data_IF_819284643593
#
_entry.id   IF_819284643593
#
_cell.length_a   1.000
_cell.length_b   1.000
_cell.length_c   1.000
_cell.angle_alpha   90.00
_cell.angle_beta   90.00
_cell.angle_gamma   90.00
#
_symmetry.space_group_name_H-M   'P 1'
#
loop_
_entity.id
_entity.type
_entity.pdbx_description
1 polymer ?
#
# COMPACT_ATOMS: atom_id res chain seq x y z
N UNK A 1 -3.26 -20.98 8.42
CA UNK A 1 -2.47 -20.06 7.82
C UNK A 1 -2.55 -20.44 6.33
N UNK A 2 -3.67 -21.60 5.80
CA UNK A 2 -3.91 -21.78 4.83
C UNK A 2 -4.85 -20.47 3.68
N UNK A 3 -4.69 -19.42 3.38
CA UNK A 3 -5.76 -19.13 2.42
C UNK A 3 -5.21 -18.81 1.31
N UNK A 4 -5.80 -19.18 0.11
CA UNK A 4 -4.92 -19.47 -1.07
C UNK A 4 -5.34 -17.93 -1.52
N UNK A 5 -6.06 -17.24 -1.31
CA UNK A 5 -6.36 -15.79 -2.22
C UNK A 5 -5.84 -14.89 -1.66
N UNK A 6 -5.27 -14.66 -0.39
CA UNK A 6 -4.37 -13.90 0.06
C UNK A 6 -2.71 -14.43 -0.39
N UNK A 7 -2.01 -15.69 -0.86
CA UNK A 7 -1.28 -16.52 -0.75
C UNK A 7 -0.94 -15.83 -1.96
N UNK A 8 -1.87 -15.94 -3.06
CA UNK A 8 -1.98 -15.70 -4.53
C UNK A 8 -1.75 -14.27 -4.79
N UNK A 9 -2.73 -13.38 -4.36
CA UNK A 9 -2.64 -11.74 -4.60
C UNK A 9 -0.97 -11.52 -4.31
N UNK A 10 0.22 -11.73 -3.12
CA UNK A 10 0.56 -11.69 -2.71
C UNK A 10 1.88 -12.01 -3.28
N UNK A 11 1.74 -13.17 -3.86
CA UNK A 11 2.56 -13.74 -4.73
C UNK A 11 2.81 -12.92 -5.97
N UNK A 12 1.96 -12.59 -6.68
CA UNK A 12 1.86 -11.80 -7.71
C UNK A 12 2.54 -10.24 -7.03
N UNK A 13 1.96 -9.74 -6.30
CA UNK A 13 2.71 -8.05 -6.15
C UNK A 13 4.20 -8.50 -5.35
N UNK A 14 4.76 -9.69 -4.78
CA UNK A 14 6.04 -9.71 -4.49
C UNK A 14 7.03 -9.91 -6.13
N UNK A 15 5.81 -10.42 -7.23
CA UNK A 15 6.82 -10.55 -8.66
C UNK A 15 7.07 -9.19 -9.01
N UNK A 16 5.71 -8.79 -9.09
CA UNK A 16 5.66 -7.20 -9.70
C UNK A 16 6.93 -6.06 -8.89
N UNK A 17 6.34 -6.09 -7.68
CA UNK A 17 7.50 -5.09 -6.03
C UNK A 17 8.82 -5.46 -7.13
N UNK A 18 9.88 -6.72 -7.23
CA UNK A 18 10.53 -7.04 -7.52
C UNK A 18 10.97 -6.67 -9.30
N UNK A 19 10.50 -6.40 -9.99
CA UNK A 19 10.62 -5.97 -11.31
C UNK A 19 10.74 -4.46 -11.06
N UNK A 20 9.87 -3.80 -10.71
CA UNK A 20 9.87 -2.53 -10.52
C UNK A 20 11.11 -2.08 -10.02
N UNK A 21 11.35 -2.80 -8.56
CA UNK A 21 12.77 -2.52 -7.87
C UNK A 21 13.85 -2.72 -8.81
N UNK A 22 14.08 -3.89 -9.83
CA UNK A 22 14.65 -4.28 -10.52
C UNK A 22 15.24 -2.91 -11.48
N UNK A 23 14.04 -2.61 -12.26
CA UNK A 23 14.05 -1.69 -13.37
C UNK A 23 14.28 -0.28 -12.68
N UNK A 24 13.86 0.23 -11.59
CA UNK A 24 14.29 1.46 -10.83
C UNK A 24 15.70 1.16 -10.70
N UNK A 25 16.62 0.25 -9.98
CA UNK A 25 17.76 0.04 -9.67
C UNK A 25 18.42 0.49 -11.08
N UNK A 26 17.80 -0.01 -12.22
CA UNK A 26 19.51 -0.16 -13.20
C UNK A 26 18.78 1.45 -13.53
N UNK A 27 18.06 1.99 -13.56
CA UNK A 27 17.65 3.54 -14.53
C UNK A 27 17.79 4.27 -13.15
N UNK A 28 18.11 4.53 -11.93
CA UNK A 28 18.69 5.53 -10.84
C UNK A 28 20.05 6.07 -10.95
N UNK A 29 20.35 6.94 -11.00
CA UNK A 29 21.54 7.66 -10.61
C UNK A 29 21.82 7.53 -8.79
N UNK A 30 21.46 7.47 -8.14
CA UNK A 30 21.10 7.20 -6.62
C UNK A 30 21.60 5.65 -6.18
N UNK A 31 22.10 5.09 -6.77
CA UNK A 31 22.40 3.43 -6.95
C UNK A 31 22.77 2.97 -5.37
N UNK A 32 24.05 3.90 -4.47
CA UNK A 32 23.84 3.47 -2.93
C UNK A 32 22.85 3.48 -1.98
N UNK A 33 22.29 5.04 -2.54
CA UNK A 33 21.17 5.15 -1.46
C UNK A 33 20.35 4.14 -1.79
N UNK A 34 19.71 3.90 -3.31
CA UNK A 34 18.64 2.64 -3.41
C UNK A 34 19.26 1.00 -2.71
N UNK A 35 20.94 0.74 -2.87
CA UNK A 35 21.01 -0.23 -2.10
C UNK A 35 21.03 -0.14 -0.70
N UNK A 36 21.35 0.65 -0.24
CA UNK A 36 21.15 1.10 1.74
C UNK A 36 19.35 0.31 1.94
N UNK A 37 18.85 1.50 1.14
CA UNK A 37 17.33 0.97 1.22
C UNK A 37 16.67 -0.56 1.25
N UNK A 38 17.57 -1.34 -0.30
CA UNK A 38 17.00 -2.52 -0.63
C UNK A 38 17.64 -3.79 0.66
N UNK A 39 19.04 -3.36 0.72
CA UNK A 39 19.47 -3.97 2.36
C UNK A 39 18.88 -3.99 3.39
N UNK A 40 18.74 -2.87 3.79
CA UNK A 40 17.29 -2.43 5.21
C UNK A 40 16.32 -3.38 4.74
N UNK A 41 15.57 -3.32 3.80
CA UNK A 41 14.11 -4.22 3.80
C UNK A 41 14.00 -5.43 3.64
N UNK A 42 15.81 -5.84 3.04
CA UNK A 42 16.46 -7.52 3.05
C UNK A 42 16.56 -8.10 4.46
N UNK A 43 17.17 -7.44 5.22
CA UNK A 43 17.42 -7.57 6.40
C UNK A 43 16.54 -7.41 7.40
N UNK A 44 15.40 -6.73 7.15
CA UNK A 44 14.46 -6.99 8.22
C UNK A 44 13.45 -8.34 7.96
N UNK A 45 13.68 -8.44 6.37
CA UNK A 45 12.29 -9.59 6.05
C UNK A 45 13.41 -11.06 6.21
N UNK A 46 14.75 -11.31 6.29
CA UNK A 46 15.14 -12.12 6.74
C UNK A 46 15.06 -12.15 8.89
N UNK A 47 15.37 -11.16 9.24
CA UNK A 47 15.31 -11.65 10.30
C UNK A 47 13.75 -11.72 11.42
N UNK A 48 12.59 -10.95 10.73
CA UNK A 48 11.48 -12.12 10.62
C UNK A 48 11.31 -12.89 10.74
N UNK A 49 11.53 -13.47 9.09
CA UNK A 49 11.96 -14.75 8.63
C UNK A 49 12.46 -15.78 9.93
N UNK A 50 13.66 -15.70 9.68
CA UNK A 50 14.63 -16.07 11.03
C UNK A 50 13.95 -16.36 12.51
N UNK A 51 12.60 -14.93 12.74
CA UNK A 51 11.96 -15.18 13.98
C UNK A 51 11.40 -16.30 13.79
N UNK A 52 10.28 -16.62 12.58
CA UNK A 52 9.52 -17.10 12.60
C UNK A 52 10.00 -18.49 12.78
N UNK A 53 11.08 -19.11 12.23
CA UNK A 53 11.27 -20.23 12.36
C UNK A 53 12.06 -20.86 13.62
N UNK A 54 12.48 -19.39 14.70
CA UNK A 54 13.01 -20.03 15.80
C UNK A 54 11.50 -19.63 17.04
N UNK A 55 10.89 -19.36 16.65
CA UNK A 55 9.87 -19.22 17.45
C UNK A 55 9.28 -20.78 17.85
N UNK A 56 8.86 -21.44 18.76
CA UNK A 56 8.81 -23.03 19.02
C UNK A 56 6.79 -22.78 19.19
N UNK A 57 6.37 -21.95 18.91
CA UNK A 57 4.85 -21.56 19.00
C UNK A 57 4.37 -21.28 18.07
N UNK A 58 3.71 -21.51 17.40
CA UNK A 58 3.02 -21.19 15.99
C UNK A 58 2.00 -19.80 15.99
N UNK A 59 1.74 -20.08 17.44
CA UNK A 59 0.89 -18.58 17.70
C UNK A 59 0.82 -17.46 17.73
N UNK A 60 2.24 -17.75 18.54
CA UNK A 60 2.67 -16.42 18.77
C UNK A 60 3.72 -15.98 17.85
N UNK A 61 4.16 -17.04 16.92
CA UNK A 61 4.71 -16.78 15.62
C UNK A 61 4.31 -15.74 14.31
N UNK A 62 3.05 -16.56 14.42
CA UNK A 62 1.51 -16.04 13.55
C UNK A 62 1.44 -14.20 13.86
N UNK A 63 1.04 -14.28 15.13
CA UNK A 63 0.84 -13.20 16.08
C UNK A 63 1.95 -11.95 15.63
N UNK A 64 3.01 -12.13 15.76
CA UNK A 64 3.71 -11.09 15.69
C UNK A 64 4.44 -10.78 13.83
N UNK A 65 4.15 -11.74 13.54
CA UNK A 65 4.33 -11.85 11.91
C UNK A 65 2.86 -10.90 11.63
N UNK A 66 1.52 -11.00 11.96
CA UNK A 66 0.40 -10.21 11.60
C UNK A 66 0.62 -9.13 12.04
N UNK A 67 1.09 -8.79 13.49
CA UNK A 67 0.93 -7.32 13.70
C UNK A 67 2.61 -6.49 12.88
N UNK A 68 3.57 -7.16 12.41
CA UNK A 68 4.67 -6.41 11.72
C UNK A 68 3.86 -5.94 10.13
N UNK A 69 3.25 -6.77 9.90
CA UNK A 69 2.76 -6.60 8.65
C UNK A 69 1.46 -5.75 8.64
N UNK A 70 0.54 -5.82 9.61
CA UNK A 70 -0.85 -4.51 9.81
C UNK A 70 -0.02 -3.52 10.00
N UNK A 71 0.92 -3.30 11.05
CA UNK A 71 1.84 -2.02 10.95
C UNK A 71 2.49 -1.65 9.47
N UNK A 72 2.85 -2.71 8.99
CA UNK A 72 4.00 -1.90 7.81
C UNK A 72 2.88 -1.69 6.42
N UNK A 73 1.58 -2.23 6.59
CA UNK A 73 0.49 -1.76 5.33
C UNK A 73 0.09 -0.18 6.01
N UNK A 74 -0.22 0.03 7.19
CA UNK A 74 -1.24 1.09 7.94
C UNK A 74 -0.14 2.33 7.90
N UNK A 75 1.37 1.89 7.83
CA UNK A 75 2.73 3.04 7.29
C UNK A 75 2.95 3.30 5.87
N UNK A 76 2.96 2.46 5.03
CA UNK A 76 2.31 2.42 3.36
C UNK A 76 1.13 3.84 3.53
N UNK A 77 -0.25 2.75 3.75
CA UNK A 77 -1.36 3.87 3.40
C UNK A 77 -1.38 5.34 4.01
N UNK A 78 -0.13 5.86 4.57
CA UNK A 78 0.48 7.41 5.06
C UNK A 78 0.65 7.71 3.94
N UNK A 79 1.38 7.62 2.84
CA UNK A 79 1.84 8.04 1.95
C UNK A 79 1.06 9.27 1.11
N UNK A 80 -0.40 8.75 0.65
CA UNK A 80 -0.87 9.52 0.39
C UNK A 80 -1.77 10.53 1.10
N UNK A 81 -1.33 10.78 2.41
CA UNK A 81 -1.60 11.90 3.28
C UNK A 81 -0.90 13.30 2.81
N UNK A 82 0.32 12.81 2.27
CA UNK A 82 1.17 14.18 1.40
C UNK A 82 0.15 14.83 0.93
N UNK A 83 0.20 13.94 -0.22
CA UNK A 83 -1.14 14.32 -1.34
C UNK A 83 -2.62 15.15 -1.14
N UNK A 84 -2.72 14.60 -0.04
CA UNK A 84 -4.32 15.27 0.65
C UNK A 84 -3.85 16.77 1.45
N UNK A 85 -2.94 16.82 1.84
CA UNK A 85 -2.40 18.24 1.81
C UNK A 85 -1.83 18.84 1.17
N UNK A 86 -1.16 18.40 -0.08
CA UNK A 86 -0.77 19.23 -1.26
C UNK A 86 -2.57 20.13 -1.91
N UNK A 87 -3.22 19.04 -1.80
CA UNK A 87 -4.62 19.11 -2.66
C UNK A 87 -5.35 20.65 -1.99
N UNK A 88 -5.42 20.34 -0.46
CA UNK A 88 -5.72 21.29 0.47
C UNK A 88 -4.97 22.67 0.36
N UNK A 89 -3.69 22.75 0.34
CA UNK A 89 -2.64 24.22 0.01
C UNK A 89 -2.97 24.38 -1.56
N UNK A 90 -2.80 23.85 -2.59
CA UNK A 90 -2.94 23.90 -3.83
C UNK A 90 -4.70 23.96 -4.24
N UNK A 91 -5.65 23.84 -3.71
CA UNK A 91 -7.07 24.01 -3.95
C UNK A 91 -7.12 23.32 -5.45
N UNK A 92 -6.67 22.17 -5.68
CA UNK A 92 -6.49 21.76 -7.12
C UNK A 92 -6.28 19.99 -6.32
N UNK A 93 -7.16 19.12 -7.01
CA UNK A 93 -7.52 17.80 -7.10
C UNK A 93 -6.17 17.22 -8.71
N UNK A 94 -5.90 18.27 -9.13
CA UNK A 94 -4.95 18.01 -10.56
C UNK A 94 -3.46 16.92 -10.08
N UNK A 95 -3.09 16.77 -9.38
CA UNK A 95 -2.32 15.69 -8.72
C UNK A 95 -2.69 14.51 -8.77
N UNK A 96 -3.98 14.70 -8.12
CA UNK A 96 -4.61 12.82 -7.86
C UNK A 96 -4.91 11.74 -8.67
N UNK A 97 -4.46 10.70 -9.03
CA UNK A 97 -4.81 9.90 -10.29
C UNK A 97 -5.87 9.02 -9.90
N UNK A 98 -7.11 9.83 -10.46
CA UNK A 98 -8.60 8.97 -10.02
C UNK A 98 -8.79 7.49 -10.36
N UNK A 99 -8.46 7.06 -11.68
CA UNK A 99 -8.43 5.47 -11.16
C UNK A 99 -7.63 4.60 -10.58
N UNK A 100 -6.58 5.84 -10.37
CA UNK A 100 -5.78 4.78 -8.90
C UNK A 100 -6.55 4.77 -7.81
N UNK A 101 -7.08 5.86 -7.28
CA UNK A 101 -7.43 6.38 -6.00
C UNK A 101 -8.93 5.10 -5.65
N UNK A 102 -9.89 5.64 -6.98
CA UNK A 102 -10.86 4.43 -6.80
C UNK A 102 -10.54 2.93 -6.68
N UNK A 103 -9.74 2.51 -7.72
CA UNK A 103 -9.28 1.13 -7.79
C UNK A 103 -8.63 0.91 -6.58
N UNK A 104 -7.90 1.73 -5.74
CA UNK A 104 -7.53 1.29 -4.42
C UNK A 104 -8.47 1.24 -3.28
N UNK A 105 -9.94 1.74 -3.25
CA UNK A 105 -11.00 1.95 -2.87
C UNK A 105 -11.60 1.21 -2.62
N UNK A 106 -12.16 0.42 -3.93
CA UNK A 106 -12.79 -0.91 -4.20
C UNK A 106 -12.06 -1.94 -3.49
N UNK A 107 -10.84 -2.34 -4.03
CA UNK A 107 -10.08 -3.35 -3.43
C UNK A 107 -9.71 -3.21 -1.72
N UNK A 108 -9.80 -1.86 -1.36
CA UNK A 108 -9.25 -2.05 -0.22
C UNK A 108 -10.63 -2.68 0.74
N UNK A 109 -11.78 -2.17 0.31
CA UNK A 109 -12.90 -1.88 0.48
C UNK A 109 -13.59 -3.70 0.49
N UNK A 110 -12.77 -4.62 -0.39
CA UNK A 110 -13.11 -5.79 -0.27
C UNK A 110 -12.24 -6.88 0.07
N UNK A 111 -10.93 -5.82 0.47
CA UNK A 111 -10.36 -6.69 1.77
C UNK A 111 -10.96 -6.49 2.84
N UNK A 112 -11.36 -5.55 3.05
CA UNK A 112 -11.73 -5.34 4.31
C UNK A 112 -12.86 -6.01 4.76
N UNK A 113 -13.98 -6.21 3.63
CA UNK A 113 -15.22 -7.57 3.67
C UNK A 113 -14.36 -8.88 3.95
N UNK A 114 -13.66 -9.04 2.89
CA UNK A 114 -12.91 -10.42 3.14
C UNK A 114 -12.84 -10.43 4.98
N UNK A 115 -11.37 -9.67 5.11
CA UNK A 115 -11.15 -9.56 6.52
C UNK A 115 -12.15 -10.07 7.31
N UNK A 116 -13.77 -9.47 7.29
CA UNK A 116 -14.21 -9.96 7.93
C UNK A 116 -14.82 -11.65 8.04
N UNK A 117 -15.49 -11.58 6.85
CA UNK A 117 -15.48 -13.11 6.50
C UNK A 117 -14.54 -13.89 7.30
N UNK A 118 -13.46 -13.68 6.79
CA UNK A 118 -12.17 -15.11 8.05
C UNK A 118 -12.18 -14.36 9.29
N UNK A 119 -12.41 -13.87 9.71
CA UNK A 119 -12.26 -13.14 11.36
C UNK A 119 -10.58 -12.86 11.57
N UNK A 120 -10.11 -12.08 10.84
CA UNK A 120 -8.67 -11.60 10.43
C UNK A 120 -8.58 -10.55 10.27
N UNK A 121 -8.35 -9.67 11.75
CA UNK A 121 -8.33 -8.63 12.69
C UNK A 121 -6.98 -7.86 11.67
N UNK A 122 -6.15 -8.67 11.18
CA UNK A 122 -4.65 -8.16 10.87
C UNK A 122 -4.88 -8.05 9.42
N UNK A 123 -6.17 -8.51 8.34
CA UNK A 123 -6.49 -8.02 7.51
C UNK A 123 -7.36 -6.83 7.45
N UNK A 124 -8.62 -7.40 8.07
CA UNK A 124 -9.48 -5.85 8.79
C UNK A 124 -9.53 -4.49 8.65
N UNK A 125 -8.32 -4.28 10.31
CA UNK A 125 -7.49 -2.85 9.91
C UNK A 125 -7.13 -2.15 9.41
N UNK A 126 -5.87 -2.72 8.78
CA UNK A 126 -5.41 -2.36 7.36
C UNK A 126 -6.08 -1.99 6.07
N UNK A 127 -6.84 -2.87 6.33
CA UNK A 127 -7.54 -2.13 4.44
C UNK A 127 -8.99 -1.31 4.83
N UNK A 128 -9.32 -1.00 6.71
CA UNK A 128 -10.27 -0.01 6.57
C UNK A 128 -9.74 1.19 6.66
N UNK A 129 -8.96 1.62 7.30
CA UNK A 129 -7.58 2.80 7.43
C UNK A 129 -7.17 3.06 6.15
N UNK A 130 -7.07 2.26 5.13
CA UNK A 130 -6.50 1.98 4.01
C UNK A 130 -7.79 2.67 2.80
N UNK A 131 -9.12 2.00 2.99
CA UNK A 131 -10.32 2.77 2.52
C UNK A 131 -10.53 4.03 2.89
N UNK A 132 -10.43 4.15 3.84
CA UNK A 132 -11.10 5.23 4.12
C UNK A 132 -9.64 6.62 3.82
N UNK A 133 -8.52 6.31 3.86
CA UNK A 133 -8.10 7.49 3.63
C UNK A 133 -8.07 7.36 1.42
N UNK A 134 -7.98 6.72 1.13
CA UNK A 134 -8.51 6.58 -0.11
C UNK A 134 -9.87 7.31 -0.59
N UNK A 135 -10.92 6.50 0.37
CA UNK A 135 -12.24 7.82 0.22
C UNK A 135 -12.24 9.11 0.49
N UNK A 136 -11.69 9.23 1.16
CA UNK A 136 -11.08 10.95 1.61
C UNK A 136 -10.48 11.30 0.49
N UNK A 137 -9.61 10.65 -0.15
CA UNK A 137 -8.96 11.14 -1.59
C UNK A 137 -9.85 11.28 -3.00
N UNK A 138 -10.92 10.25 -2.47
CA UNK A 138 -12.06 10.28 -3.92
C UNK A 138 -12.92 12.03 -3.36
N UNK A 139 -13.20 12.07 -2.20
CA UNK A 139 -13.82 13.22 -1.62
C UNK A 139 -13.06 14.62 -2.27
N UNK A 140 -11.82 15.05 -2.39
CA UNK A 140 -10.94 15.47 -2.64
C UNK A 140 -11.45 16.03 -3.97
N UNK A 141 -11.11 14.83 -5.12
CA UNK A 141 -11.53 14.96 -6.12
C UNK A 141 -12.67 15.52 -6.83
N UNK A 142 -14.14 14.89 -6.10
CA UNK A 142 -15.17 15.58 -5.91
C UNK A 142 -15.51 16.85 -5.87
N UNK A 143 -14.91 17.17 -4.90
CA UNK A 143 -14.63 18.92 -4.12
C UNK A 143 -13.95 19.78 -4.64
N UNK A 144 -12.83 19.56 -5.33
CA UNK A 144 -11.63 20.71 -5.58
C UNK A 144 -11.50 20.27 -7.44
N UNK A 145 -11.51 21.22 -8.10
CA UNK A 145 -11.92 21.18 -9.46
C UNK A 145 -10.47 20.69 -9.96
N UNK A 146 -10.62 19.44 -11.08
CA UNK A 146 -9.10 19.51 -11.72
C UNK A 146 -9.08 20.83 -12.74
N UNK A 147 -7.81 21.15 -12.98
CA UNK A 147 -7.52 22.08 -13.61
C UNK A 147 -6.93 21.69 -14.88
N UNK A 148 -7.58 20.44 -15.46
CA UNK A 148 -7.47 19.69 -16.91
C UNK A 148 -8.41 20.21 -17.97
N UNK A 149 -9.21 21.34 -17.49
CA UNK A 149 -10.52 21.47 -18.28
C UNK A 149 -10.45 22.87 -18.75
N UNK A 150 -9.53 23.05 -19.21
CA UNK A 150 -9.09 24.67 -20.37
C UNK A 150 -8.89 24.30 -21.67
N UNK A 151 -8.63 23.53 -21.57
CA UNK A 151 -7.21 23.31 -22.58
C UNK A 151 -8.05 22.19 -24.38
N UNK A 152 -9.44 21.91 -24.14
CA UNK A 152 -10.16 20.80 -25.06
C UNK A 152 -11.75 21.61 -25.96
N UNK A 153 -11.47 22.86 -25.52
CA UNK A 153 -12.90 23.66 -26.21
C UNK A 153 -12.67 23.95 -27.50
N UNK A 154 -11.88 24.57 -27.74
CA UNK A 154 -11.29 25.41 -28.99
C UNK A 154 -10.35 24.35 -30.40
N UNK A 155 -11.14 23.22 -30.77
CA UNK A 155 -11.23 23.30 -32.34
C UNK A 155 -12.11 23.36 -33.18
#
# INVERSE_FOLDING_TARGET
MNDPMMQTVNWICFILQTIYVGCFYVNTVHKKKTQQMVGTVLTFLILTYLYGFHVADISTGSNTLGFLAAIGSILASAAPLASISEVFQTKSSETLPFLIIFSTFVVTVLWFIYGILIEDSFVQVPNLMSATISGLQLGLIAVFPSKKSEEKKTE
#
